data_IF_371797527279
#
_entry.id   IF_371797527279
#
_cell.length_a   1.000
_cell.length_b   1.000
_cell.length_c   1.000
_cell.angle_alpha   90.00
_cell.angle_beta   90.00
_cell.angle_gamma   90.00
#
_symmetry.space_group_name_H-M   'P 1'
#
loop_
_entity.id
_entity.type
_entity.pdbx_description
1 polymer ?
#
# COMPACT_ATOMS: atom_id res chain seq x y z
N UNK A 1 29.42 9.91 -8.17
CA UNK A 1 29.19 9.85 -6.56
C UNK A 1 27.57 9.33 -6.44
N UNK A 2 26.92 9.55 -7.47
CA UNK A 2 25.56 8.67 -7.15
C UNK A 2 25.85 7.41 -7.31
N UNK A 3 26.76 6.73 -8.02
CA UNK A 3 26.87 5.53 -8.20
C UNK A 3 27.17 4.95 -7.07
N UNK A 4 28.21 5.51 -6.31
CA UNK A 4 28.19 4.97 -4.68
C UNK A 4 27.24 5.05 -3.95
N UNK A 5 26.40 5.98 -3.63
CA UNK A 5 25.33 5.52 -3.00
C UNK A 5 24.49 4.91 -3.44
N UNK A 6 24.04 4.38 -4.38
CA UNK A 6 23.32 3.46 -5.46
C UNK A 6 23.99 1.68 -4.53
N UNK A 7 25.35 1.84 -4.56
CA UNK A 7 25.86 0.12 -3.80
C UNK A 7 25.59 0.35 -3.01
N UNK A 8 25.75 1.83 -2.14
CA UNK A 8 25.83 1.52 -0.35
C UNK A 8 24.28 1.09 -0.24
N UNK A 9 23.04 2.24 -0.99
CA UNK A 9 21.92 1.18 -0.95
C UNK A 9 21.78 -0.16 -0.86
N UNK A 10 22.25 -0.83 -1.48
CA UNK A 10 21.98 -2.08 -2.32
C UNK A 10 22.88 -2.70 -0.92
N UNK A 11 23.87 -2.38 -0.76
CA UNK A 11 24.92 -3.27 0.27
C UNK A 11 23.63 -3.43 2.11
N UNK A 12 23.16 -2.21 2.26
CA UNK A 12 22.30 -1.73 3.77
C UNK A 12 21.13 -2.61 3.28
N UNK A 13 20.38 -2.71 2.18
CA UNK A 13 19.17 -3.32 1.94
C UNK A 13 19.59 -4.65 1.84
N UNK A 14 20.93 -5.34 1.64
CA UNK A 14 21.29 -6.99 1.37
C UNK A 14 21.51 -7.18 3.11
N UNK A 15 22.24 -5.88 3.74
CA UNK A 15 23.06 -6.54 5.05
C UNK A 15 21.94 -6.72 6.12
N UNK A 16 20.80 -6.15 5.90
CA UNK A 16 19.76 -5.91 6.73
C UNK A 16 18.45 -6.64 6.04
N UNK A 17 18.06 -7.08 5.10
CA UNK A 17 16.83 -7.71 5.06
C UNK A 17 17.37 -9.22 3.97
N UNK A 18 18.12 -9.58 4.24
CA UNK A 18 18.78 -10.62 3.42
C UNK A 18 18.32 -11.21 2.26
N UNK A 19 17.77 -12.37 2.32
CA UNK A 19 17.06 -12.67 0.94
C UNK A 19 15.40 -11.72 0.56
N UNK A 20 14.85 -11.85 1.55
CA UNK A 20 13.67 -10.40 1.39
C UNK A 20 14.35 -8.96 0.96
N UNK A 21 15.34 -8.66 1.43
CA UNK A 21 16.27 -7.33 0.99
C UNK A 21 16.51 -7.20 -0.86
N UNK A 22 17.09 -8.49 -1.00
CA UNK A 22 16.91 -9.00 -2.60
C UNK A 22 15.86 -8.74 -3.22
N UNK A 23 14.74 -9.66 -2.94
CA UNK A 23 13.41 -9.94 -3.82
C UNK A 23 13.21 -8.05 -3.66
N UNK A 24 12.88 -7.30 -2.73
CA UNK A 24 12.68 -5.79 -2.36
C UNK A 24 13.34 -5.38 -3.97
N UNK A 25 14.52 -5.24 -4.09
CA UNK A 25 15.81 -4.54 -4.74
C UNK A 25 15.20 -5.43 -6.12
N UNK A 26 14.62 -6.26 -6.56
CA UNK A 26 14.26 -6.62 -7.91
C UNK A 26 12.66 -6.52 -8.12
N UNK A 27 11.87 -6.20 -6.74
CA UNK A 27 10.50 -5.45 -7.08
C UNK A 27 11.02 -4.27 -7.56
N UNK A 28 11.51 -3.42 -6.97
CA UNK A 28 11.77 -2.08 -7.58
C UNK A 28 12.95 -1.96 -8.84
N UNK A 29 13.03 -2.86 -9.54
CA UNK A 29 13.94 -2.92 -10.65
C UNK A 29 12.77 -3.14 -11.49
N UNK A 30 12.02 -4.12 -11.09
CA UNK A 30 10.70 -4.44 -12.41
C UNK A 30 10.04 -2.89 -12.21
N UNK A 31 9.83 -2.18 -10.83
CA UNK A 31 8.63 -1.19 -11.10
C UNK A 31 9.20 -0.15 -12.12
N UNK A 32 10.53 0.21 -12.14
CA UNK A 32 11.39 1.25 -12.86
C UNK A 32 11.28 0.69 -14.33
N UNK A 33 11.81 -0.78 -14.63
CA UNK A 33 11.64 -1.04 -15.90
C UNK A 33 10.14 -0.85 -16.46
N UNK A 34 9.28 -1.27 -15.95
CA UNK A 34 8.01 -0.87 -16.24
C UNK A 34 7.75 0.69 -16.45
N UNK A 35 8.21 1.56 -15.81
CA UNK A 35 8.21 2.48 -15.89
C UNK A 35 8.85 3.37 -17.42
N UNK A 36 9.95 3.03 -17.56
CA UNK A 36 10.80 3.79 -18.31
C UNK A 36 10.92 2.53 -19.59
N UNK A 37 10.25 1.38 -19.57
CA UNK A 37 10.41 0.69 -20.76
C UNK A 37 8.86 0.04 -21.56
N UNK A 38 7.91 0.23 -20.72
CA UNK A 38 6.10 -0.04 -20.53
C UNK A 38 5.95 1.58 -21.21
N UNK A 39 5.33 2.21 -19.61
CA UNK A 39 5.13 3.56 -19.70
C UNK A 39 5.66 4.85 -20.58
N UNK A 40 6.90 5.06 -20.75
CA UNK A 40 7.11 6.23 -21.09
C UNK A 40 7.32 6.23 -22.19
N UNK A 41 7.49 4.89 -23.42
CA UNK A 41 7.39 4.76 -24.91
C UNK A 41 5.87 4.49 -25.34
N UNK A 42 5.10 3.97 -24.39
CA UNK A 42 3.74 3.96 -24.78
C UNK A 42 3.27 5.25 -24.66
N UNK A 43 3.09 5.93 -23.79
CA UNK A 43 2.89 7.48 -24.00
C UNK A 43 3.28 8.27 -25.10
N UNK A 44 4.51 8.36 -25.45
CA UNK A 44 4.94 8.57 -26.45
C UNK A 44 4.66 8.01 -27.70
N UNK A 45 4.17 6.72 -28.09
CA UNK A 45 3.20 6.37 -29.22
C UNK A 45 1.98 7.02 -28.98
N UNK A 46 1.71 8.04 -28.20
CA UNK A 46 0.35 8.48 -28.38
C UNK A 46 -0.79 7.66 -27.50
N UNK A 47 -0.98 6.78 -26.93
CA UNK A 47 -1.84 5.88 -26.08
C UNK A 47 -2.11 6.96 -24.68
N UNK A 48 -2.93 6.76 -24.57
CA UNK A 48 -4.01 6.99 -23.68
C UNK A 48 -3.33 6.94 -22.13
N UNK A 49 -2.76 8.39 -21.36
CA UNK A 49 -1.54 7.92 -20.61
C UNK A 49 -2.68 7.12 -18.76
N UNK A 50 -3.80 7.61 -18.92
CA UNK A 50 -4.53 7.11 -17.87
C UNK A 50 -4.30 5.65 -17.94
N UNK A 51 -5.20 5.08 -19.19
CA UNK A 51 -5.22 3.93 -19.40
C UNK A 51 -3.99 2.55 -19.16
N UNK A 52 -2.50 3.45 -19.42
CA UNK A 52 -1.48 3.24 -19.54
C UNK A 52 -0.65 2.87 -17.59
N UNK A 53 -0.95 3.88 -17.56
CA UNK A 53 -0.67 3.81 -15.88
C UNK A 53 -1.14 2.17 -15.01
N UNK A 54 -3.11 2.37 -15.36
CA UNK A 54 -3.56 1.71 -14.50
C UNK A 54 -3.31 0.29 -15.17
N UNK A 55 -2.81 -0.26 -16.53
CA UNK A 55 -2.52 -1.10 -17.01
C UNK A 55 -0.99 -1.67 -16.10
N UNK A 56 -0.29 -0.75 -16.19
CA UNK A 56 1.32 -0.61 -15.52
C UNK A 56 1.06 -0.95 -14.10
N UNK A 57 0.55 -0.06 -13.54
CA UNK A 57 0.24 -0.06 -11.78
C UNK A 57 0.00 -1.94 -11.31
N UNK A 58 -1.45 -2.25 -12.18
CA UNK A 58 -1.72 -3.71 -12.53
C UNK A 58 -0.34 -4.87 -12.52
N UNK A 59 -0.08 -4.21 -13.78
CA UNK A 59 1.05 -5.67 -13.79
C UNK A 59 1.90 -5.39 -12.77
N UNK A 60 2.92 -4.38 -12.24
CA UNK A 60 3.44 -3.61 -11.16
C UNK A 60 3.09 -4.36 -9.97
N UNK A 61 1.74 -4.14 -9.66
CA UNK A 61 1.27 -4.90 -8.69
C UNK A 61 1.17 -6.10 -8.22
N UNK A 62 0.92 -6.81 -9.74
CA UNK A 62 1.11 -8.71 -9.79
C UNK A 62 2.52 -8.97 -9.62
N UNK A 63 3.45 -8.15 -10.27
CA UNK A 63 4.69 -8.83 -10.24
C UNK A 63 5.48 -9.11 -8.98
N UNK A 64 5.22 -7.12 -8.40
CA UNK A 64 6.15 -7.25 -7.30
C UNK A 64 5.63 -8.16 -5.88
N UNK A 65 4.15 -8.68 -5.72
CA UNK A 65 3.71 -8.81 -4.41
C UNK A 65 4.41 -10.16 -5.03
N UNK A 66 4.03 -10.95 -6.05
CA UNK A 66 4.30 -12.12 -6.00
C UNK A 66 5.79 -12.58 -6.06
N UNK A 67 6.44 -11.82 -6.73
CA UNK A 67 8.19 -12.00 -6.55
C UNK A 67 8.54 -11.93 -5.11
N UNK A 68 7.68 -10.91 -4.32
CA UNK A 68 8.71 -10.57 -2.52
C UNK A 68 7.67 -11.77 -1.70
N UNK A 69 6.59 -11.89 -1.91
CA UNK A 69 6.05 -13.16 -0.86
C UNK A 69 5.27 -14.14 -1.48
N UNK A 70 5.60 -14.66 -2.77
CA UNK A 70 5.76 -15.94 -3.37
C UNK A 70 4.08 -16.45 -3.67
N UNK A 71 3.16 -17.01 -4.47
CA UNK A 71 2.19 -17.64 -4.38
C UNK A 71 1.21 -18.09 -3.45
N UNK A 72 0.47 -17.33 -3.19
CA UNK A 72 -0.61 -17.75 -1.39
C UNK A 72 -1.82 -17.24 -2.13
N UNK A 73 -2.82 -17.45 -1.48
CA UNK A 73 -4.04 -17.23 -0.94
C UNK A 73 -4.05 -15.13 -0.74
N UNK A 74 -2.85 -15.19 0.83
CA UNK A 74 -3.09 -14.13 1.38
C UNK A 74 -2.22 -13.33 0.35
N UNK A 75 -1.50 -13.47 -0.48
CA UNK A 75 -0.73 -12.77 -1.06
C UNK A 75 -1.90 -11.99 -2.24
N UNK A 76 -2.90 -12.85 -3.15
CA UNK A 76 -3.81 -12.73 -3.84
C UNK A 76 -4.66 -11.86 -3.17
N UNK A 77 -4.79 -11.94 -1.75
CA UNK A 77 -5.80 -11.23 -0.95
C UNK A 77 -4.78 -9.49 -0.90
N UNK A 78 -4.21 -9.66 -1.00
CA UNK A 78 -3.34 -8.36 -0.79
C UNK A 78 -3.08 -7.53 -2.26
N UNK A 79 -3.08 -8.50 -3.33
CA UNK A 79 -3.43 -8.30 -4.91
C UNK A 79 -4.69 -7.31 -5.24
N UNK A 80 -6.17 -8.31 -4.53
CA UNK A 80 -7.42 -7.75 -4.66
C UNK A 80 -7.48 -6.48 -3.81
N UNK A 81 -7.11 -6.30 -2.85
CA UNK A 81 -6.98 -5.18 -2.00
C UNK A 81 -6.11 -3.83 -2.24
N UNK A 82 -5.13 -3.97 -2.82
CA UNK A 82 -4.01 -2.96 -3.87
C UNK A 82 -5.08 -2.77 -4.62
N UNK A 83 -5.41 -3.58 -5.52
CA UNK A 83 -5.72 -3.21 -7.08
C UNK A 83 -7.56 -2.61 -6.77
N UNK A 84 -8.32 -2.92 -5.71
CA UNK A 84 -9.75 -1.85 -5.37
C UNK A 84 -9.61 -0.99 -4.63
N UNK A 85 -8.38 -0.71 -3.96
CA UNK A 85 -8.07 0.81 -3.49
C UNK A 85 -7.68 1.49 -4.43
N UNK A 86 -6.74 1.25 -5.96
CA UNK A 86 -6.38 1.46 -6.82
C UNK A 86 -7.22 2.16 -7.51
N UNK A 87 -8.07 0.87 -7.68
CA UNK A 87 -9.64 2.02 -8.30
C UNK A 87 -10.48 2.84 -8.02
N UNK A 88 -10.17 3.14 -6.91
CA UNK A 88 -11.10 4.06 -5.60
C UNK A 88 -10.18 5.37 -5.61
N UNK A 89 -8.75 5.37 -5.91
CA UNK A 89 -8.08 6.31 -6.17
C UNK A 89 -7.98 6.46 -7.27
N UNK A 90 -7.98 6.13 -8.12
CA UNK A 90 -8.38 6.22 -9.54
C UNK A 90 -9.55 7.08 -10.13
N UNK A 91 -10.46 6.50 -9.46
CA UNK A 91 -12.10 7.47 -9.64
C UNK A 91 -11.86 8.27 -8.79
N UNK A 92 -11.48 9.05 -7.52
CA UNK A 92 -11.23 9.94 -7.14
C UNK A 92 -10.12 11.00 -7.58
N UNK A 93 -9.58 10.66 -7.96
CA UNK A 93 -8.17 11.52 -8.83
C UNK A 93 -8.79 12.10 -10.13
N UNK A 94 -9.70 11.11 -10.56
CA UNK A 94 -10.65 11.51 -11.90
C UNK A 94 -11.59 12.68 -12.04
N UNK A 95 -12.49 12.31 -10.71
CA UNK A 95 -13.42 13.61 -10.16
C UNK A 95 -12.43 14.44 -9.73
N UNK A 96 -11.99 14.82 -9.37
CA UNK A 96 -11.22 15.82 -8.68
C UNK A 96 -10.71 16.32 -9.45
N UNK A 97 -9.62 16.08 -10.50
CA UNK A 97 -8.91 16.16 -11.52
C UNK A 97 -9.80 16.99 -12.35
N UNK A 98 -10.38 16.65 -13.05
CA UNK A 98 -12.02 17.47 -13.74
C UNK A 98 -12.44 18.68 -13.05
N UNK A 99 -13.03 18.36 -11.53
CA UNK A 99 -12.98 19.20 -10.82
C UNK A 99 -12.24 20.37 -10.89
N UNK A 100 -11.66 20.38 -10.39
CA UNK A 100 -10.09 21.52 -10.37
C UNK A 100 -9.88 22.06 -12.31
N UNK A 101 -10.33 21.16 -12.66
CA UNK A 101 -9.82 21.72 -13.93
C UNK A 101 -8.47 21.65 -14.70
N UNK A 102 -7.48 20.48 -13.64
CA UNK A 102 -5.92 20.48 -14.15
C UNK A 102 -5.74 20.12 -15.34
N UNK A 103 -5.05 20.64 -16.28
CA UNK A 103 -4.80 20.87 -17.31
C UNK A 103 -3.25 20.17 -18.10
N UNK A 104 -2.14 20.11 -16.85
CA UNK A 104 -0.91 19.47 -17.11
C UNK A 104 -0.19 20.66 -17.32
N UNK A 105 -0.13 21.63 -17.53
CA UNK A 105 0.67 22.67 -18.01
C UNK A 105 0.97 23.68 -16.47
N UNK A 106 0.73 23.27 -15.53
CA UNK A 106 1.29 23.90 -14.31
C UNK A 106 2.83 23.89 -14.09
N UNK A 107 3.80 23.11 -14.77
CA UNK A 107 5.25 22.82 -14.51
C UNK A 107 5.82 23.25 -15.59
N UNK A 108 7.09 23.69 -15.67
CA UNK A 108 7.80 24.22 -16.51
C UNK A 108 8.14 23.10 -17.76
N UNK A 109 8.66 21.73 -17.04
CA UNK A 109 8.80 20.56 -17.82
C UNK A 109 7.72 20.31 -18.67
N UNK A 110 6.74 20.52 -18.39
CA UNK A 110 5.03 19.97 -18.90
C UNK A 110 4.87 21.06 -19.97
N UNK A 111 5.57 22.58 -20.28
CA UNK A 111 5.68 23.25 -21.34
C UNK A 111 6.21 22.60 -22.29
N UNK A 112 7.11 22.05 -22.18
CA UNK A 112 8.60 21.84 -23.35
C UNK A 112 8.17 20.58 -23.83
N UNK A 113 7.32 19.32 -23.12
CA UNK A 113 6.77 18.04 -24.06
C UNK A 113 6.00 18.21 -24.73
N UNK A 114 5.51 18.71 -25.26
CA UNK A 114 4.56 18.91 -26.41
C UNK A 114 5.19 19.36 -27.49
N UNK A 115 6.50 20.26 -27.49
CA UNK A 115 7.63 20.66 -28.52
C UNK A 115 8.26 19.53 -29.17
N UNK A 116 8.61 18.29 -28.04
CA UNK A 116 9.92 17.50 -27.94
C UNK A 116 9.04 16.09 -28.47
N UNK A 117 7.84 16.09 -28.20
CA UNK A 117 7.12 14.58 -28.05
C UNK A 117 6.07 14.69 -28.86
N UNK A 118 5.43 15.68 -29.09
CA UNK A 118 3.64 15.98 -30.32
C UNK A 118 2.84 16.18 -28.68
N UNK A 119 1.53 16.38 -29.02
CA UNK A 119 0.42 16.35 -28.21
C UNK A 119 -0.01 15.12 -27.37
N UNK A 120 0.79 15.28 -26.13
CA UNK A 120 0.08 14.59 -25.08
C UNK A 120 -0.49 14.89 -24.07
N UNK A 121 -1.33 14.12 -23.94
CA UNK A 121 -2.19 14.42 -22.45
C UNK A 121 -1.84 14.29 -21.61
N UNK A 122 -0.84 15.99 -20.85
CA UNK A 122 -0.64 16.20 -19.67
C UNK A 122 -1.41 16.39 -18.32
N UNK A 123 -2.53 16.37 -18.53
CA UNK A 123 -3.47 15.59 -17.33
C UNK A 123 -4.22 14.26 -17.37
N UNK A 124 -3.94 13.91 -18.19
CA UNK A 124 -3.96 12.22 -18.10
C UNK A 124 -2.49 11.66 -17.67
N UNK A 125 -1.64 12.46 -17.98
CA UNK A 125 -0.29 11.72 -17.30
C UNK A 125 -0.20 12.24 -15.96
N UNK A 126 -0.45 13.31 -15.67
CA UNK A 126 -0.22 13.79 -14.18
C UNK A 126 -1.08 12.69 -13.31
N UNK A 127 -2.51 12.47 -13.66
CA UNK A 127 -3.06 11.45 -13.14
C UNK A 127 -2.86 10.24 -13.23
N UNK A 128 -2.78 9.78 -13.88
CA UNK A 128 -1.47 8.53 -14.39
C UNK A 128 -0.45 8.27 -12.89
N UNK A 129 0.44 9.46 -12.90
CA UNK A 129 1.73 9.32 -12.06
C UNK A 129 0.87 9.67 -10.78
N UNK A 130 -0.22 9.66 -10.56
CA UNK A 130 -1.02 9.66 -8.82
C UNK A 130 -1.52 8.57 -8.89
N UNK A 131 -2.24 7.88 -9.60
CA UNK A 131 -2.03 6.09 -9.59
C UNK A 131 -1.09 5.41 -9.19
N UNK A 132 0.13 5.81 -9.76
CA UNK A 132 1.24 4.63 -9.98
C UNK A 132 2.05 5.31 -9.14
N UNK A 133 2.23 6.38 -7.89
CA UNK A 133 2.44 7.06 -6.94
C UNK A 133 1.93 6.82 -5.43
N UNK A 134 0.85 6.30 -5.75
CA UNK A 134 -0.20 5.74 -4.39
C UNK A 134 0.38 4.09 -4.38
N UNK A 135 0.29 3.56 -5.73
CA UNK A 135 0.47 2.03 -5.70
C UNK A 135 1.59 1.26 -4.47
N UNK A 136 3.03 2.19 -4.71
CA UNK A 136 3.98 2.23 -3.56
C UNK A 136 3.76 1.61 -2.49
N UNK A 137 2.47 2.54 -1.72
CA UNK A 137 1.98 2.89 -0.37
C UNK A 137 1.33 2.00 -0.04
N UNK A 138 0.51 1.46 -1.08
CA UNK A 138 -0.91 0.61 -1.33
C UNK A 138 -0.45 -1.25 -1.14
N UNK A 139 0.74 -1.39 -1.68
CA UNK A 139 1.52 -2.59 -1.61
C UNK A 139 1.82 -3.02 -0.08
N UNK A 140 2.54 -1.77 0.42
CA UNK A 140 2.81 -1.88 1.45
C UNK A 140 1.34 -2.37 2.67
N UNK A 141 0.99 -1.55 2.59
CA UNK A 141 -0.60 -1.61 3.53
C UNK A 141 -1.28 -2.45 3.46
N UNK A 142 -1.33 -3.16 2.45
CA UNK A 142 -2.11 -4.85 1.88
C UNK A 142 -1.44 -5.55 2.69
N UNK A 143 -0.30 -6.27 2.08
CA UNK A 143 0.71 -6.99 2.49
C UNK A 143 0.55 -6.87 4.61
N UNK A 144 0.67 -5.89 5.05
CA UNK A 144 0.62 -5.37 5.99
C UNK A 144 -0.52 -5.81 7.04
N UNK A 145 -1.68 -5.44 6.15
CA UNK A 145 -3.10 -5.84 6.61
C UNK A 145 -2.94 -7.32 6.71
N UNK A 146 -2.89 -8.21 5.52
CA UNK A 146 -3.09 -9.70 5.23
C UNK A 146 -2.23 -10.65 6.18
N UNK A 147 -0.56 -9.77 6.83
CA UNK A 147 0.23 -10.52 7.51
C UNK A 147 -0.53 -10.20 9.26
N UNK A 148 -1.00 -9.32 9.45
CA UNK A 148 -1.51 -9.20 10.87
C UNK A 148 -2.60 -10.00 10.96
N UNK A 149 -3.74 -10.10 9.80
CA UNK A 149 -5.11 -10.74 10.16
C UNK A 149 -4.70 -12.17 10.18
N UNK A 150 -3.77 -12.52 9.34
CA UNK A 150 -3.43 -14.16 9.58
C UNK A 150 -2.77 -14.37 10.87
N UNK A 151 -2.43 -13.56 11.54
CA UNK A 151 -1.13 -13.62 12.91
C UNK A 151 -2.59 -14.02 14.10
N UNK A 152 -3.55 -13.10 13.62
CA UNK A 152 -4.33 -12.70 14.86
C UNK A 152 -5.20 -14.10 14.67
N UNK A 153 -5.26 -14.65 13.94
CA UNK A 153 -6.12 -16.00 13.52
C UNK A 153 -5.26 -17.40 13.69
N UNK A 154 -3.92 -17.21 13.28
CA UNK A 154 -3.41 -17.94 13.70
C UNK A 154 -2.83 -18.50 15.15
N UNK A 155 -3.22 -17.44 16.30
CA UNK A 155 -3.07 -17.09 17.43
C UNK A 155 -4.70 -17.75 17.79
N UNK A 156 -6.09 -17.09 17.52
CA UNK A 156 -6.92 -17.42 18.19
C UNK A 156 -7.89 -18.03 16.69
N UNK A 157 -7.80 -19.62 16.73
CA UNK A 157 -8.84 -19.47 15.52
C UNK A 157 -10.13 -19.60 15.79
N UNK A 158 -10.48 -19.71 17.20
CA UNK A 158 -11.54 -19.28 17.67
C UNK A 158 -12.22 -18.09 17.13
N UNK A 159 -12.14 -17.01 16.49
CA UNK A 159 -12.32 -15.89 16.31
C UNK A 159 -13.30 -15.88 15.10
N UNK A 160 -14.53 -15.48 15.18
CA UNK A 160 -15.28 -15.22 13.80
C UNK A 160 -15.21 -14.55 12.90
N UNK A 161 -15.26 -14.34 11.47
CA UNK A 161 -14.45 -13.30 11.12
C UNK A 161 -15.01 -11.95 11.30
N UNK A 162 -16.37 -11.66 11.53
CA UNK A 162 -16.28 -10.68 12.03
C UNK A 162 -15.46 -9.99 13.27
N UNK A 163 -14.94 -10.90 13.96
CA UNK A 163 -13.95 -10.24 15.58
C UNK A 163 -12.88 -10.07 14.65
N UNK A 164 -12.32 -10.94 13.78
CA UNK A 164 -10.96 -11.22 13.39
C UNK A 164 -11.33 -9.67 12.37
N UNK A 165 -12.47 -9.07 11.54
CA UNK A 165 -12.16 -8.06 11.11
C UNK A 165 -12.10 -6.74 11.65
N UNK A 166 -12.63 -7.08 12.76
CA UNK A 166 -12.73 -5.77 14.04
C UNK A 166 -11.41 -5.75 14.59
N UNK A 167 -10.76 -6.67 14.89
CA UNK A 167 -9.64 -6.96 15.33
C UNK A 167 -8.72 -6.14 14.32
N UNK A 168 -7.89 -6.78 13.19
CA UNK A 168 -7.78 -5.81 12.20
C UNK A 168 -7.59 -4.72 11.81
N UNK A 169 -8.79 -4.11 11.97
CA UNK A 169 -9.03 -2.79 11.49
C UNK A 169 -8.78 -1.78 12.56
N UNK A 170 -8.80 -2.39 13.86
CA UNK A 170 -7.93 -1.69 15.21
C UNK A 170 -6.44 -1.58 14.93
N UNK A 171 -5.90 -2.63 14.43
CA UNK A 171 -4.30 -2.77 14.02
C UNK A 171 -3.99 -1.64 12.76
N UNK A 172 -4.62 -1.83 11.60
CA UNK A 172 -4.40 -1.14 10.70
C UNK A 172 -4.63 0.65 10.73
N UNK A 173 -5.67 1.11 11.75
CA UNK A 173 -5.53 2.38 12.22
C UNK A 173 -4.80 2.76 12.88
N UNK A 174 -3.72 2.02 13.69
CA UNK A 174 -2.55 2.92 14.09
C UNK A 174 -1.48 3.03 13.02
N UNK A 175 -1.31 2.64 11.75
CA UNK A 175 -0.55 2.23 10.96
C UNK A 175 -1.25 3.55 9.74
N UNK A 176 -2.54 3.66 9.97
CA UNK A 176 -2.84 4.89 8.41
C UNK A 176 -2.31 6.12 8.99
N UNK A 177 -2.57 6.42 10.35
CA UNK A 177 -2.15 7.80 10.64
C UNK A 177 -0.38 8.19 10.29
N UNK A 178 0.35 6.80 10.46
CA UNK A 178 1.55 7.15 10.45
C UNK A 178 2.07 7.32 8.83
N UNK A 179 1.53 6.24 7.88
CA UNK A 179 1.62 6.44 6.43
C UNK A 179 1.11 7.71 6.10
N UNK A 180 -0.15 8.07 6.39
CA UNK A 180 -0.44 9.94 5.59
C UNK A 180 0.40 10.59 5.75
N UNK A 181 0.58 10.85 7.23
CA UNK A 181 2.01 11.78 7.44
C UNK A 181 3.23 11.65 6.66
N UNK A 182 3.59 10.24 6.43
CA UNK A 182 4.85 10.01 5.76
C UNK A 182 4.48 10.39 4.51
N UNK A 183 3.87 10.23 3.82
CA UNK A 183 3.49 10.95 2.23
C UNK A 183 3.29 12.10 2.26
N UNK A 184 2.04 12.74 2.80
CA UNK A 184 2.05 14.55 3.25
C UNK A 184 3.61 14.88 3.37
N UNK A 185 4.39 14.61 4.29
CA UNK A 185 5.71 14.80 4.34
C UNK A 185 6.96 15.24 3.28
N UNK A 186 6.30 13.91 2.76
CA UNK A 186 6.92 13.40 1.34
C UNK A 186 7.23 14.58 -0.13
N UNK A 187 5.49 14.51 -0.37
CA UNK A 187 5.57 15.89 -0.80
C UNK A 187 5.14 16.97 -0.81
N UNK A 188 5.13 17.53 0.51
CA UNK A 188 5.13 18.91 1.19
C UNK A 188 6.74 18.96 0.80
N UNK A 189 7.79 18.16 1.16
CA UNK A 189 8.96 18.00 1.71
C UNK A 189 9.74 18.65 -0.12
N UNK A 190 9.08 17.69 -1.17
CA UNK A 190 9.83 18.22 -2.33
C UNK A 190 9.03 19.03 -2.96
N UNK A 191 7.69 19.95 -2.16
CA UNK A 191 7.56 20.77 -2.81
C UNK A 191 7.96 22.28 -2.33
N UNK A 192 9.21 22.21 -1.20
CA UNK A 192 9.87 23.42 -0.50
C UNK A 192 9.90 24.50 -1.32
N UNK A 193 10.76 24.02 -2.35
CA UNK A 193 10.90 25.38 -2.70
C UNK A 193 9.65 26.47 -3.58
N UNK A 194 9.02 25.96 -4.14
CA UNK A 194 7.93 26.21 -4.65
C UNK A 194 6.71 27.33 -3.28
N UNK A 195 7.09 26.35 -2.17
CA UNK A 195 6.22 26.59 -1.04
C UNK A 195 6.75 27.90 -0.85
N UNK A 196 8.59 28.03 -0.39
CA UNK A 196 9.41 29.52 -0.44
C UNK A 196 8.97 30.60 -1.12
N UNK A 197 9.00 30.24 -2.40
CA UNK A 197 8.81 31.05 -3.61
C UNK A 197 7.71 31.81 -3.47
N UNK A 198 6.58 31.40 -2.88
CA UNK A 198 4.87 32.11 -3.13
C UNK A 198 5.44 32.93 -1.45
N UNK A 199 5.61 32.22 -0.42
CA UNK A 199 6.08 32.83 0.97
C UNK A 199 6.78 34.15 0.63
N UNK A 200 8.07 34.52 -0.38
CA UNK A 200 8.12 35.69 -0.60
C UNK A 200 7.80 36.33 -1.45
N UNK A 201 6.95 35.86 -2.23
CA UNK A 201 6.07 36.73 -3.34
C UNK A 201 4.84 37.40 -2.88
N UNK A 202 4.57 37.36 -1.18
CA UNK A 202 3.48 37.64 -0.62
C UNK A 202 1.89 37.33 -0.85
N UNK A 203 1.79 36.30 -1.33
CA UNK A 203 0.79 35.48 -2.03
C UNK A 203 -0.28 34.74 -0.58
N UNK A 204 -1.42 35.26 -1.03
CA UNK A 204 -1.93 34.50 0.15
C UNK A 204 -1.84 32.45 -0.27
N UNK A 205 -2.11 32.05 1.14
CA UNK A 205 -2.14 30.47 0.81
C UNK A 205 -3.48 30.34 0.20
N UNK A 206 -4.75 30.68 0.45
CA UNK A 206 -5.63 30.53 -1.01
C UNK A 206 -5.29 30.30 -2.68
N UNK A 207 -4.58 31.40 -2.59
CA UNK A 207 -4.12 31.91 -3.94
C UNK A 207 -3.04 30.66 -4.32
N UNK A 208 -2.19 30.53 -3.71
CA UNK A 208 -1.19 29.28 -3.61
C UNK A 208 -1.57 28.04 -3.55
N UNK A 209 -2.90 27.53 -2.99
CA UNK A 209 -3.27 26.54 -3.25
C UNK A 209 -4.02 26.07 -4.43
N UNK A 210 -4.88 27.42 -5.08
CA UNK A 210 -5.58 27.16 -6.44
C UNK A 210 -4.33 26.93 -7.57
N UNK A 211 -3.28 27.58 -7.37
CA UNK A 211 -2.15 27.10 -8.09
C UNK A 211 -2.21 25.96 -8.73
N UNK A 212 -2.40 25.49 -10.12
CA UNK A 212 -2.78 24.25 -10.31
C UNK A 212 -1.34 23.13 -10.24
N UNK A 213 0.06 23.82 -10.40
CA UNK A 213 1.36 23.10 -9.70
C UNK A 213 0.87 22.43 -7.98
N UNK A 214 -0.13 23.45 -7.29
CA UNK A 214 0.29 23.07 -6.03
C UNK A 214 -1.36 22.19 -5.93
N UNK A 215 -2.31 22.73 -5.98
CA UNK A 215 -3.65 21.70 -6.47
C UNK A 215 -3.58 20.38 -6.78
N UNK A 216 -2.63 20.03 -7.62
CA UNK A 216 -2.12 18.55 -8.17
C UNK A 216 -1.55 17.65 -7.27
N UNK A 217 -0.50 18.59 -6.46
CA UNK A 217 -0.15 17.54 -5.27
C UNK A 217 -0.74 17.50 -4.15
N UNK A 218 -1.90 18.40 -3.53
CA UNK A 218 -2.87 18.76 -2.69
C UNK A 218 -3.92 17.32 -3.18
N UNK A 219 -4.58 17.27 -4.43
CA UNK A 219 -5.82 16.06 -4.87
C UNK A 219 -4.55 14.93 -4.96
N UNK A 220 -3.81 15.09 -5.76
CA UNK A 220 -2.64 13.76 -5.38
C UNK A 220 -2.37 12.88 -4.32
N UNK A 221 -2.32 13.81 -3.06
CA UNK A 221 -1.92 13.65 -1.96
C UNK A 221 -3.55 13.26 -1.32
N UNK A 222 -4.37 13.78 -1.12
CA UNK A 222 -5.45 13.80 -0.55
C UNK A 222 -6.58 12.23 -1.02
N UNK A 223 -6.49 11.99 -2.57
CA UNK A 223 -7.26 11.02 -3.06
C UNK A 223 -6.05 9.79 -3.00
N UNK A 224 -4.74 10.05 -2.86
CA UNK A 224 -3.77 8.58 -2.57
C UNK A 224 -3.73 8.40 -1.05
N UNK A 225 -4.49 9.27 0.11
CA UNK A 225 -4.68 8.87 1.02
C UNK A 225 -6.11 8.50 1.53
N UNK A 226 -6.83 8.90 0.85
CA UNK A 226 -8.17 8.10 0.98
C UNK A 226 -8.32 6.89 0.67
N UNK A 227 -7.51 6.37 -0.57
CA UNK A 227 -7.28 5.25 -1.06
C UNK A 227 -6.63 4.01 -0.22
N UNK A 228 -5.84 4.46 0.74
CA UNK A 228 -4.46 4.27 1.42
C UNK A 228 -5.62 3.88 3.01
N UNK A 229 -6.81 4.90 3.25
CA UNK A 229 -7.18 4.85 4.26
C UNK A 229 -8.53 3.57 3.81
N UNK A 230 -9.23 3.42 2.90
CA UNK A 230 -10.18 2.34 2.46
C UNK A 230 -9.57 1.32 2.18
N UNK A 231 -7.85 1.16 1.88
CA UNK A 231 -7.18 -0.11 1.73
C UNK A 231 -7.51 -1.25 3.00
N UNK A 232 -7.12 -0.52 4.24
CA UNK A 232 -7.42 -1.39 5.35
C UNK A 232 -8.68 -2.17 5.64
N UNK A 233 -9.70 -1.86 5.58
CA UNK A 233 -10.95 -2.43 5.83
C UNK A 233 -11.35 -3.16 4.60
N UNK A 234 -10.84 -3.30 3.66
CA UNK A 234 -11.36 -3.75 2.11
C UNK A 234 -10.61 -5.33 2.79
N UNK A 235 -8.94 -4.62 2.78
CA UNK A 235 -8.07 -5.92 2.76
C UNK A 235 -8.58 -6.81 3.99
N UNK A 236 -8.82 -6.11 4.92
CA UNK A 236 -9.04 -6.73 6.69
C UNK A 236 -10.21 -7.55 6.09
N UNK A 237 -11.33 -7.08 5.61
CA UNK A 237 -12.58 -8.06 5.32
C UNK A 237 -12.06 -9.21 4.50
N UNK A 238 -11.74 -8.95 3.05
CA UNK A 238 -11.47 -10.13 2.64
C UNK A 238 -10.58 -11.26 3.06
N UNK A 239 -9.10 -10.68 3.83
CA UNK A 239 -8.00 -11.45 4.68
C UNK A 239 -8.94 -12.42 5.35
N UNK A 240 -9.69 -11.99 6.37
CA UNK A 240 -10.79 -12.96 7.09
C UNK A 240 -11.31 -13.61 6.63
N UNK A 241 -11.98 -13.58 5.73
CA UNK A 241 -12.79 -14.43 5.19
C UNK A 241 -11.90 -15.52 4.51
N UNK A 242 -10.80 -15.25 3.68
CA UNK A 242 -10.02 -16.19 3.49
C UNK A 242 -9.50 -17.10 4.47
N UNK A 243 -8.65 -16.41 5.29
CA UNK A 243 -8.10 -17.00 6.49
C UNK A 243 -8.78 -17.60 7.32
N UNK A 244 -9.86 -17.85 7.88
CA UNK A 244 -10.65 -18.39 8.72
C UNK A 244 -11.68 -19.84 7.71
N UNK A 245 -11.66 -19.07 6.20
CA UNK A 245 -12.28 -20.45 5.36
C UNK A 245 -11.06 -21.32 5.31
N UNK A 246 -9.94 -21.15 5.15
CA UNK A 246 -9.01 -22.01 5.47
C UNK A 246 -8.60 -23.31 6.44
N UNK A 247 -9.64 -23.22 7.58
CA UNK A 247 -9.53 -23.83 9.12
C UNK A 247 -10.24 -24.91 8.84
N UNK A 248 -11.47 -24.76 8.19
CA UNK A 248 -12.40 -26.14 8.20
C UNK A 248 -12.13 -27.67 7.83
N UNK A 249 -12.13 -28.61 8.46
CA UNK A 249 -12.80 -29.26 9.21
C UNK A 249 -13.11 -29.62 10.37
N UNK A 250 -14.36 -29.17 10.77
CA UNK A 250 -14.99 -29.45 12.09
C UNK A 250 -14.76 -30.69 12.24
N UNK A 251 -13.62 -31.07 13.65
CA UNK A 251 -13.78 -32.22 13.62
C UNK A 251 -14.66 -32.46 15.08
N UNK A 252 -15.17 -34.30 14.83
CA UNK A 252 -16.60 -34.08 15.31
C UNK A 252 -16.71 -33.57 16.34
N UNK A 253 -17.43 -33.25 17.15
CA UNK A 253 -17.38 -33.04 18.92
C UNK A 253 -17.38 -34.88 19.37
N UNK A 254 -16.42 -35.31 19.52
CA UNK A 254 -16.65 -36.68 20.31
C UNK A 254 -17.13 -36.32 21.57
N UNK A 255 -18.43 -36.35 21.72
CA UNK A 255 -19.56 -37.02 23.07
C UNK A 255 -18.30 -37.58 23.71
N UNK A 256 -17.73 -36.67 24.08
CA UNK A 256 -16.64 -37.54 25.61
C UNK A 256 -17.82 -37.03 26.75
N UNK A 257 -18.83 -38.06 26.89
CA UNK A 257 -19.49 -38.59 27.82
C UNK A 257 -18.58 -38.32 29.82
N UNK A 258 -19.55 -37.65 29.98
CA UNK A 258 -19.34 -37.48 31.48
C UNK A 258 -18.72 -38.74 32.79
N UNK A 259 -16.94 -39.16 32.25
CA UNK A 259 -15.83 -39.11 33.40
C UNK A 259 -15.53 -38.34 33.96
N UNK A 260 -16.14 -37.94 35.15
CA UNK A 260 -15.36 -36.96 35.79
C UNK A 260 -14.35 -38.20 36.43
N UNK A 261 -12.74 -38.18 35.91
CA UNK A 261 -11.75 -38.22 36.59
C UNK A 261 -10.96 -37.15 36.99
N UNK A 262 -10.88 -37.62 38.00
CA UNK A 262 -10.44 -36.61 39.10
C UNK A 262 -8.90 -36.32 39.15
N UNK A 263 -9.27 -35.03 38.44
CA UNK A 263 -6.97 -34.05 38.70
C UNK A 263 -7.01 -34.02 39.83
N UNK A 264 -5.46 -34.29 39.67
CA UNK A 264 -5.07 -34.77 41.08
C UNK A 264 -4.99 -33.29 41.76
N UNK A 265 -5.46 -33.24 43.31
CA UNK A 265 -5.20 -32.20 43.83
C UNK A 265 -3.82 -31.66 44.67
N UNK A 266 -3.49 -30.51 44.68
CA UNK A 266 -2.48 -29.94 45.20
C UNK A 266 -1.92 -30.98 46.50
N UNK A 267 -2.84 -31.33 47.48
CA UNK A 267 -2.43 -32.10 48.06
C UNK A 267 -1.79 -33.20 48.37
N UNK A 268 -1.61 -33.87 46.52
CA UNK A 268 -1.12 -34.96 46.61
C UNK A 268 -0.09 -35.02 46.18
N UNK A 269 1.06 -33.95 46.55
CA UNK A 269 2.21 -33.76 46.43
C UNK A 269 2.73 -33.05 47.33
N UNK A 270 2.34 -33.26 48.82
CA UNK A 270 2.91 -32.86 49.80
C UNK A 270 4.49 -33.81 50.69
N UNK A 271 5.28 -33.35 51.09
CA UNK A 271 6.03 -34.61 51.55
C UNK A 271 5.26 -35.22 52.66
N UNK A 272 4.84 -36.58 52.86
CA UNK A 272 4.64 -37.23 53.63
C UNK A 272 5.88 -37.27 54.45
N UNK A 273 5.21 -36.73 55.55
CA UNK A 273 6.06 -37.19 57.20
C UNK A 273 6.72 -37.95 57.45
N UNK A 274 8.38 -38.27 57.37
CA UNK A 274 8.79 -39.33 57.84
C UNK A 274 9.05 -39.00 59.73
N UNK A 275 7.93 -40.00 60.08
CA UNK A 275 7.95 -40.69 61.40
C UNK A 275 8.93 -41.05 61.65
N UNK A 276 9.84 -41.35 62.64
CA UNK A 276 10.85 -42.04 63.31
C UNK A 276 12.11 -42.29 62.57
#
# INVERSE_FOLDING_TARGET
TLVWLAILFVIVVFALGRRRGLMALASMAVTVFVLVVFIAPSVLDGNDPVAVAVVAAAVIAFVTLYLTHGVSPTTTVALAGTLGALFLTLVLSWVFFDLTRITGFGAEENLLLPFLAGDIDLAGLLLGGAVIGTLGALDDITVTQVAAVSEIHARRPDLTVSELVASGIRVGREHIASTVNTLLLAYAGASLPILLLFSVSDQSLASVANTEVVAVEIVRTLCGSIGLVAAVPLTTAMAAVVVAGAASPALPSSDIGSAEESAPRWEDFGPEGREE
#
